data_IF_451824681217
#
_entry.id   IF_451824681217
#
_cell.length_a   1.000
_cell.length_b   1.000
_cell.length_c   1.000
_cell.angle_alpha   90.00
_cell.angle_beta   90.00
_cell.angle_gamma   90.00
#
_symmetry.space_group_name_H-M   'P 1'
#
loop_
_entity.id
_entity.type
_entity.pdbx_description
1 polymer ?
#
# COMPACT_ATOMS: atom_id res chain seq x y z
N UNK A 1 -11.35 14.10 -21.63
CA UNK A 1 -11.33 12.72 -22.04
C UNK A 1 -12.10 12.18 -20.14
N UNK A 2 -12.78 10.83 -20.37
CA UNK A 2 -13.82 11.05 -18.77
C UNK A 2 -13.55 9.37 -19.02
N UNK A 3 -13.89 8.75 -17.82
CA UNK A 3 -14.04 7.50 -17.41
C UNK A 3 -15.10 6.64 -17.88
N UNK A 4 -15.16 5.64 -17.94
CA UNK A 4 -16.33 4.73 -18.62
C UNK A 4 -17.75 4.46 -17.60
N UNK A 5 -17.42 5.25 -16.30
CA UNK A 5 -18.71 5.37 -15.38
C UNK A 5 -20.19 5.49 -16.05
N UNK A 6 -20.84 4.87 -15.49
CA UNK A 6 -22.67 4.50 -16.20
C UNK A 6 -22.88 6.19 -16.56
N UNK A 7 -22.66 7.00 -15.55
CA UNK A 7 -23.47 8.52 -16.39
C UNK A 7 -22.47 8.78 -17.84
N UNK A 8 -21.51 8.63 -17.59
CA UNK A 8 -20.60 9.02 -18.89
C UNK A 8 -20.77 8.52 -19.61
N UNK A 9 -21.67 7.09 -19.92
CA UNK A 9 -21.73 6.52 -21.39
C UNK A 9 -22.91 6.73 -21.80
N UNK A 10 -23.61 7.39 -21.62
CA UNK A 10 -24.95 8.88 -21.96
C UNK A 10 -24.34 9.78 -22.83
N UNK A 11 -23.64 9.39 -24.07
CA UNK A 11 -23.29 10.61 -24.68
C UNK A 11 -24.77 12.00 -24.93
N UNK A 12 -25.68 11.38 -25.12
CA UNK A 12 -26.89 12.74 -25.29
C UNK A 12 -26.99 12.58 -23.73
N UNK A 13 -26.89 12.95 -22.96
CA UNK A 13 -26.89 13.00 -21.59
C UNK A 13 -25.38 14.04 -21.08
N UNK A 14 -24.63 13.48 -21.30
CA UNK A 14 -22.87 14.27 -21.86
C UNK A 14 -23.34 15.84 -22.01
N UNK A 15 -23.68 15.27 -23.65
CA UNK A 15 -23.62 16.78 -24.50
C UNK A 15 -24.91 17.61 -24.15
N UNK A 16 -26.01 17.64 -23.34
CA UNK A 16 -27.43 17.97 -23.14
C UNK A 16 -26.01 18.99 -21.54
N UNK A 17 -25.29 18.35 -21.05
CA UNK A 17 -24.63 18.74 -19.95
C UNK A 17 -23.75 20.05 -20.22
N UNK A 18 -23.08 20.24 -22.00
CA UNK A 18 -22.33 20.90 -22.58
C UNK A 18 -23.11 22.49 -22.05
N UNK A 19 -22.58 23.85 -22.23
CA UNK A 19 -23.00 24.77 -21.79
C UNK A 19 -23.31 25.28 -23.70
N UNK A 20 -24.54 25.47 -23.91
CA UNK A 20 -25.02 26.64 -25.36
C UNK A 20 -23.79 26.91 -25.80
N UNK A 21 -23.16 27.29 -27.11
CA UNK A 21 -22.24 27.36 -28.05
C UNK A 21 -21.04 26.83 -27.65
N UNK A 22 -20.47 25.69 -26.86
CA UNK A 22 -19.19 25.34 -26.92
C UNK A 22 -19.29 23.38 -27.34
N UNK A 23 -18.44 23.70 -28.35
CA UNK A 23 -17.91 21.96 -28.93
C UNK A 23 -17.45 21.24 -28.29
N UNK A 24 -17.78 20.17 -28.10
CA UNK A 24 -16.66 19.74 -26.68
C UNK A 24 -16.99 18.11 -27.19
N UNK A 25 -15.90 17.77 -27.45
CA UNK A 25 -15.43 16.45 -27.95
C UNK A 25 -15.17 15.19 -26.70
N UNK A 26 -16.23 14.69 -26.71
CA UNK A 26 -15.92 13.57 -25.47
C UNK A 26 -15.22 11.99 -26.32
N UNK A 27 -13.48 11.75 -25.05
CA UNK A 27 -13.36 10.51 -25.36
C UNK A 27 -13.57 9.92 -24.36
N UNK A 28 -14.45 8.63 -24.26
CA UNK A 28 -14.53 7.65 -23.26
C UNK A 28 -13.51 6.67 -23.31
N UNK A 29 -12.76 6.88 -22.50
CA UNK A 29 -11.56 5.64 -21.88
C UNK A 29 -12.23 3.72 -21.83
N UNK A 30 -12.00 2.88 -22.59
CA UNK A 30 -12.60 2.02 -22.66
C UNK A 30 -12.74 1.39 -21.38
N UNK A 31 -13.85 0.62 -20.91
CA UNK A 31 -14.01 -0.03 -19.61
C UNK A 31 -13.36 -1.50 -19.71
N UNK A 32 -12.19 -1.36 -18.17
CA UNK A 32 -11.52 -2.54 -18.31
C UNK A 32 -9.72 -1.53 -18.80
N UNK A 33 -9.62 -0.63 -19.06
CA UNK A 33 -8.52 -0.31 -18.81
C UNK A 33 -7.31 0.03 -18.07
N UNK A 34 -8.10 0.74 -16.84
CA UNK A 34 -7.60 0.57 -15.34
C UNK A 34 -6.62 -0.28 -15.45
N UNK A 35 -6.65 -1.79 -15.63
CA UNK A 35 -5.62 -2.44 -15.44
C UNK A 35 -4.65 -2.80 -16.59
N UNK A 36 -4.71 -1.47 -17.71
CA UNK A 36 -3.77 -1.56 -18.65
C UNK A 36 -2.50 -0.10 -18.24
N UNK A 37 -3.43 0.93 -17.61
CA UNK A 37 -2.77 2.29 -17.20
C UNK A 37 -2.45 2.41 -15.79
N UNK A 38 -2.98 1.28 -14.96
CA UNK A 38 -2.89 2.02 -13.59
C UNK A 38 -1.92 0.29 -12.77
N UNK A 39 -0.93 -0.07 -12.83
CA UNK A 39 -0.19 -0.77 -12.09
C UNK A 39 -0.55 -0.47 -10.67
N UNK A 40 -0.69 0.43 -10.44
CA UNK A 40 -1.08 0.19 -8.73
C UNK A 40 -2.70 -0.59 -8.50
N UNK A 41 -3.07 -0.38 -9.44
CA UNK A 41 -4.40 -1.38 -9.43
C UNK A 41 -4.43 -2.65 -9.87
N UNK A 42 -3.25 -3.20 -10.26
CA UNK A 42 -3.62 -4.26 -10.83
C UNK A 42 -2.62 -5.50 -9.62
N UNK A 43 -1.45 -4.43 -8.90
CA UNK A 43 -0.98 -4.91 -7.81
C UNK A 43 -0.78 -4.81 -6.52
N UNK A 44 -0.33 -3.41 -6.49
CA UNK A 44 0.12 -2.38 -6.04
C UNK A 44 -1.13 -2.28 -4.53
N UNK A 45 -2.09 -2.21 -4.74
CA UNK A 45 -3.40 -1.74 -3.52
C UNK A 45 -3.52 -3.01 -3.18
N UNK A 46 -3.33 -4.33 -4.06
CA UNK A 46 -3.53 -5.52 -3.01
C UNK A 46 -2.59 -6.00 -2.52
N UNK A 47 -1.31 -5.64 -2.29
CA UNK A 47 -0.19 -5.89 -1.32
C UNK A 47 -0.45 -4.80 0.13
N UNK A 48 -0.84 -3.66 -0.23
CA UNK A 48 -1.04 -2.31 0.45
C UNK A 48 -2.23 -2.66 1.66
N UNK A 49 -3.22 -3.07 0.65
CA UNK A 49 -4.51 -3.44 1.71
C UNK A 49 -4.46 -5.23 2.37
N UNK A 50 -3.38 -6.15 1.87
CA UNK A 50 -3.23 -7.47 2.86
C UNK A 50 -2.31 -6.30 3.70
N UNK A 51 -1.39 -5.50 3.68
CA UNK A 51 -0.37 -5.40 4.74
C UNK A 51 -1.19 -4.67 5.95
N UNK A 52 -1.78 -3.57 5.45
CA UNK A 52 -3.21 -2.92 6.14
C UNK A 52 -3.56 -3.61 7.02
N UNK A 53 -4.78 -4.70 6.70
CA UNK A 53 -5.16 -6.03 7.34
C UNK A 53 -4.24 -6.40 8.72
N UNK A 54 -2.88 -6.94 8.07
CA UNK A 54 -1.88 -7.24 9.43
C UNK A 54 -1.67 -5.89 10.26
N UNK A 55 -1.10 -4.88 9.98
CA UNK A 55 -0.90 -4.40 11.30
C UNK A 55 -2.08 -4.25 11.78
N UNK A 56 -3.71 -3.74 10.61
CA UNK A 56 -4.66 -3.10 12.16
C UNK A 56 -5.02 -4.59 13.44
N UNK A 57 -4.70 -5.53 12.20
CA UNK A 57 -4.95 -6.93 13.28
C UNK A 57 -3.98 -7.35 14.61
N UNK A 58 -2.91 -6.53 14.58
CA UNK A 58 -1.87 -6.77 15.42
C UNK A 58 -1.52 -5.35 16.09
N UNK A 59 -2.19 -4.10 15.36
CA UNK A 59 -2.75 -3.07 16.81
C UNK A 59 -3.83 -3.39 17.53
N UNK A 60 -5.20 -3.78 16.64
CA UNK A 60 -6.15 -4.35 17.52
C UNK A 60 -5.83 -5.35 19.09
N UNK A 61 -4.92 -6.15 18.45
CA UNK A 61 -4.30 -7.27 19.35
C UNK A 61 -3.34 -6.56 20.39
N UNK A 62 -3.06 -5.90 20.09
CA UNK A 62 -1.24 -5.34 20.85
C UNK A 62 -1.36 -4.03 21.64
N UNK A 63 -2.32 -3.35 21.22
CA UNK A 63 -2.29 -1.80 21.33
C UNK A 63 -3.10 -1.87 23.27
N UNK A 64 -3.02 -1.33 23.99
CA UNK A 64 -3.37 -0.88 25.31
C UNK A 64 -4.31 0.59 25.35
N UNK A 65 -4.65 1.05 24.07
CA UNK A 65 -4.80 2.09 23.88
C UNK A 65 -6.29 1.46 23.15
N UNK A 66 -7.51 1.42 23.42
CA UNK A 66 -8.81 2.04 22.79
C UNK A 66 -8.68 2.79 21.30
N UNK A 67 -8.16 1.36 20.35
CA UNK A 67 -8.12 1.90 18.83
C UNK A 67 -9.53 2.10 18.41
N UNK A 68 -9.94 3.78 18.77
CA UNK A 68 -11.12 3.91 17.97
C UNK A 68 -11.17 4.07 16.69
N UNK A 69 -11.58 3.47 15.77
CA UNK A 69 -11.62 3.32 14.36
C UNK A 69 -12.00 4.54 13.51
N UNK A 70 -12.94 5.60 13.80
CA UNK A 70 -13.09 6.48 13.58
C UNK A 70 -11.79 8.20 13.72
N UNK A 71 -11.18 7.29 14.77
CA UNK A 71 -10.06 8.79 14.39
C UNK A 71 -9.20 8.79 13.84
N UNK A 72 -8.96 10.35 13.06
CA UNK A 72 -8.20 10.79 12.01
C UNK A 72 -6.67 9.81 12.70
N UNK A 73 -6.01 10.31 13.65
CA UNK A 73 -5.08 9.66 13.72
C UNK A 73 -4.80 8.12 13.79
N UNK A 74 -5.44 7.39 14.13
CA UNK A 74 -5.90 5.72 13.91
C UNK A 74 -5.59 5.48 12.15
N UNK A 75 -6.20 6.36 11.42
CA UNK A 75 -6.69 6.06 9.91
C UNK A 75 -4.87 6.38 9.44
N UNK A 76 -4.42 7.81 9.41
CA UNK A 76 -3.30 7.79 9.25
C UNK A 76 -2.20 7.25 9.56
N UNK A 77 -1.77 7.22 10.95
CA UNK A 77 -0.64 6.60 11.48
C UNK A 77 -0.29 4.93 10.58
N UNK A 78 -1.18 3.89 10.82
CA UNK A 78 -1.30 2.85 10.54
C UNK A 78 -0.68 3.44 8.26
N UNK A 79 -1.30 4.09 7.71
CA UNK A 79 -0.59 4.48 6.08
C UNK A 79 0.55 5.19 5.86
N UNK A 80 0.71 5.95 6.87
CA UNK A 80 2.33 6.75 7.09
C UNK A 80 3.46 5.54 7.25
N UNK A 81 2.83 4.63 8.22
CA UNK A 81 4.00 3.17 8.21
C UNK A 81 3.98 2.37 7.11
N UNK A 82 2.75 2.52 6.59
CA UNK A 82 2.75 1.18 5.58
C UNK A 82 4.23 1.85 4.25
N UNK A 83 3.09 3.36 3.64
CA UNK A 83 4.30 4.17 3.00
C UNK A 83 5.38 4.04 3.36
N UNK A 84 6.11 4.94 4.75
CA UNK A 84 7.14 4.48 4.54
C UNK A 84 7.95 2.97 4.29
N UNK A 85 7.44 1.65 4.68
CA UNK A 85 7.89 0.66 4.58
C UNK A 85 8.00 0.56 3.05
N UNK A 86 6.39 0.74 2.34
CA UNK A 86 7.31 0.51 1.03
C UNK A 86 7.38 1.18 0.02
N UNK A 87 7.94 2.54 0.94
CA UNK A 87 9.50 3.01 0.13
C UNK A 87 11.12 2.35 -0.12
N UNK A 88 10.54 1.70 0.97
CA UNK A 88 12.24 0.53 0.97
C UNK A 88 12.92 0.21 0.27
N UNK A 89 14.11 0.27 -0.35
CA UNK A 89 14.84 -0.09 -1.21
C UNK A 89 14.12 -1.73 -1.88
N UNK A 90 13.73 -2.79 -0.28
CA UNK A 90 13.43 -3.81 -0.52
C UNK A 90 11.71 -4.41 -1.33
N UNK A 91 11.68 -3.23 -1.41
CA UNK A 91 10.34 -3.28 -1.52
C UNK A 91 10.48 -2.95 -3.25
N UNK A 92 11.20 -2.37 -3.98
CA UNK A 92 11.18 -2.11 -5.66
C UNK A 92 10.86 -3.22 -6.37
N UNK A 93 11.30 -4.78 -5.86
CA UNK A 93 11.28 -5.86 -6.91
C UNK A 93 9.61 -6.18 -7.13
N UNK A 94 8.64 -5.63 -5.68
CA UNK A 94 7.50 -5.90 -5.76
C UNK A 94 6.70 -4.71 -6.57
N UNK A 95 7.12 -3.27 -6.91
CA UNK A 95 6.24 -2.46 -7.78
C UNK A 95 6.91 -2.77 -8.73
N UNK A 96 8.40 -2.78 -9.33
CA UNK A 96 8.74 -3.51 -10.37
C UNK A 96 7.59 -4.56 -11.09
N UNK A 97 7.24 -5.53 -10.11
CA UNK A 97 6.24 -6.51 -10.38
C UNK A 97 4.84 -6.10 -11.14
N UNK A 98 4.14 -5.37 -10.52
CA UNK A 98 3.35 -4.41 -10.77
C UNK A 98 3.14 -3.69 -12.15
N UNK A 99 4.45 -2.90 -12.35
CA UNK A 99 4.48 -2.58 -13.53
C UNK A 99 4.53 -3.77 -15.07
N UNK A 100 5.60 -4.63 -14.55
CA UNK A 100 5.34 -5.92 -15.77
C UNK A 100 4.04 -6.41 -15.52
N UNK A 101 3.18 -6.59 -14.54
CA UNK A 101 2.00 -7.30 -14.48
C UNK A 101 0.67 -6.03 -15.17
N UNK A 102 1.03 -4.88 -15.37
CA UNK A 102 -0.02 -3.77 -15.82
C UNK A 102 1.00 -4.18 -17.47
N UNK A 103 1.81 -4.54 -18.10
CA UNK A 103 2.13 -4.43 -19.43
C UNK A 103 3.11 -3.35 -19.75
N UNK A 104 3.00 -2.51 -18.55
CA UNK A 104 3.47 -1.46 -18.78
C UNK A 104 5.60 -1.18 -19.19
N UNK A 105 6.13 -2.47 -18.30
CA UNK A 105 7.72 -2.59 -18.92
C UNK A 105 7.70 -4.05 -19.40
N UNK A 106 8.69 -4.05 -20.13
CA UNK A 106 8.98 -5.65 -20.77
C UNK A 106 9.17 -6.54 -19.24
N UNK A 107 8.72 -7.79 -19.94
CA UNK A 107 9.28 -9.17 -18.53
C UNK A 107 10.92 -9.28 -18.47
N UNK A 108 11.06 -8.67 -17.79
CA UNK A 108 12.38 -8.64 -17.32
C UNK A 108 12.35 -10.22 -16.76
N UNK A 109 13.85 -11.23 -16.40
CA UNK A 109 13.59 -12.46 -15.08
C UNK A 109 13.16 -11.16 -13.74
N UNK A 110 12.07 -11.70 -13.25
CA UNK A 110 11.97 -11.39 -12.31
C UNK A 110 12.37 -12.05 -11.23
N UNK A 111 13.11 -11.11 -10.10
CA UNK A 111 14.08 -11.98 -8.75
C UNK A 111 13.05 -12.31 -8.25
N UNK A 112 13.15 -13.31 -7.24
CA UNK A 112 12.08 -13.96 -6.53
C UNK A 112 11.72 -13.00 -5.52
N UNK A 113 10.74 -12.15 -4.66
CA UNK A 113 10.74 -12.03 -3.82
C UNK A 113 9.30 -12.29 -2.85
N UNK A 114 9.70 -11.27 -1.57
CA UNK A 114 8.32 -12.36 -0.21
C UNK A 114 7.79 -10.74 -0.85
N UNK A 115 6.25 -11.39 -0.49
CA UNK A 115 5.28 -10.08 -0.42
C UNK A 115 5.67 -9.69 1.08
N UNK A 116 5.22 -8.61 0.90
CA UNK A 116 5.42 -7.52 2.15
C UNK A 116 4.79 -8.00 3.54
N UNK A 117 3.66 -8.53 3.43
CA UNK A 117 3.02 -9.66 4.23
C UNK A 117 3.93 -10.65 5.09
N UNK A 118 4.57 -11.43 4.30
CA UNK A 118 5.64 -12.33 4.13
C UNK A 118 6.90 -12.21 5.19
N UNK A 119 7.15 -11.07 4.34
CA UNK A 119 8.65 -10.59 4.98
C UNK A 119 8.38 -10.41 6.37
N UNK A 120 7.53 -9.03 6.25
CA UNK A 120 7.26 -8.16 7.31
C UNK A 120 7.04 -8.63 8.84
N UNK A 121 6.07 -9.97 8.28
CA UNK A 121 5.13 -10.60 9.49
C UNK A 121 5.44 -11.66 9.25
N UNK A 122 6.41 -12.44 8.97
CA UNK A 122 7.32 -13.76 9.11
C UNK A 122 7.03 -14.15 10.88
N UNK A 123 6.45 -15.21 10.30
CA UNK A 123 6.09 -16.09 11.69
C UNK A 123 7.25 -16.75 12.93
N UNK A 124 8.06 -16.69 11.82
CA UNK A 124 9.24 -17.53 12.72
C UNK A 124 10.20 -16.27 13.54
N UNK A 125 10.02 -15.22 13.03
CA UNK A 125 10.50 -13.94 13.93
C UNK A 125 9.56 -13.52 15.08
N UNK A 126 8.05 -14.55 15.33
CA UNK A 126 7.11 -13.43 16.52
C UNK A 126 8.06 -14.12 17.97
N UNK A 127 8.98 -14.76 18.19
CA UNK A 127 9.39 -15.45 19.41
C UNK A 127 10.99 -14.28 19.31
N UNK A 128 11.12 -13.54 18.41
CA UNK A 128 12.33 -12.65 18.29
C UNK A 128 12.38 -11.23 18.95
N UNK A 129 12.85 -11.13 20.35
CA UNK A 129 13.01 -9.77 20.61
C UNK A 129 12.88 -8.77 19.46
N UNK A 130 12.54 -7.62 20.16
CA UNK A 130 12.75 -6.41 19.59
C UNK A 130 14.43 -5.88 19.59
N UNK A 131 14.16 -5.19 18.22
CA UNK A 131 16.51 -5.21 18.10
C UNK A 131 17.03 -3.80 18.56
N UNK A 132 16.07 -3.02 18.92
CA UNK A 132 16.61 -2.06 20.17
C UNK A 132 16.98 -2.16 21.78
N UNK A 133 18.06 -1.41 21.79
CA UNK A 133 18.49 -2.08 22.95
C UNK A 133 17.67 -1.89 24.50
N UNK A 134 17.76 -3.08 25.29
CA UNK A 134 16.91 -2.94 26.14
C UNK A 134 15.54 -3.22 26.38
N UNK A 135 15.14 -4.00 24.93
CA UNK A 135 13.60 -3.61 25.06
C UNK A 135 13.07 -5.23 24.91
N UNK A 136 12.62 -5.62 25.85
CA UNK A 136 12.08 -7.50 25.57
C UNK A 136 10.73 -7.56 25.17
N UNK A 137 10.41 -6.78 24.58
CA UNK A 137 9.06 -6.89 23.84
C UNK A 137 9.34 -7.56 22.21
N UNK A 138 8.33 -8.63 21.96
CA UNK A 138 8.24 -9.32 21.08
C UNK A 138 8.28 -8.74 19.46
N UNK A 139 8.60 -9.40 18.84
CA UNK A 139 7.98 -8.85 17.13
C UNK A 139 6.93 -8.67 16.88
N UNK A 140 6.93 -7.01 16.37
CA UNK A 140 5.77 -6.49 15.66
C UNK A 140 5.55 -6.47 13.81
N UNK A 141 7.04 -6.42 13.69
CA UNK A 141 7.62 -6.47 12.28
C UNK A 141 8.72 -6.31 11.93
N UNK A 142 9.36 -6.69 10.81
CA UNK A 142 10.28 -6.63 10.30
C UNK A 142 10.21 -5.95 9.52
N UNK A 143 11.87 -4.25 9.71
CA UNK A 143 11.63 -3.43 8.41
C UNK A 143 12.22 -4.00 7.67
N UNK A 144 11.51 -3.01 6.14
CA UNK A 144 11.79 -3.19 5.19
C UNK A 144 13.40 -2.22 5.03
N UNK A 145 13.93 -1.60 5.92
CA UNK A 145 15.10 -0.44 5.77
C UNK A 145 15.94 -0.73 6.22
N UNK A 146 15.92 -1.35 7.55
CA UNK A 146 17.14 -1.74 8.08
C UNK A 146 17.00 -3.06 8.74
N UNK A 147 16.11 -3.75 8.34
CA UNK A 147 15.98 -5.42 8.36
C UNK A 147 15.63 -5.84 9.49
N UNK A 148 15.48 -5.21 11.20
CA UNK A 148 15.75 -5.20 11.82
C UNK A 148 14.03 -5.86 12.24
N UNK A 149 14.09 -6.54 13.54
CA UNK A 149 12.75 -7.14 14.38
C UNK A 149 12.23 -6.28 14.81
N UNK A 150 11.32 -5.66 14.93
CA UNK A 150 10.86 -4.33 15.90
C UNK A 150 9.60 -4.75 16.51
N UNK A 151 9.71 -4.02 17.78
CA UNK A 151 7.88 -4.48 18.77
C UNK A 151 7.16 -3.07 18.10
N UNK A 152 5.73 -3.32 18.57
CA UNK A 152 5.04 -2.46 18.64
C UNK A 152 5.07 -0.76 19.21
N UNK A 153 5.87 -1.30 20.57
CA UNK A 153 6.17 0.42 21.07
C UNK A 153 6.88 1.07 20.19
N UNK A 154 8.12 0.57 19.87
CA UNK A 154 9.12 0.75 19.57
C UNK A 154 9.26 1.15 17.95
N UNK A 155 8.27 0.94 17.12
CA UNK A 155 8.10 1.55 16.01
C UNK A 155 6.86 1.98 15.96
N UNK A 156 5.15 1.89 15.76
CA UNK A 156 4.79 2.03 15.60
C UNK A 156 3.82 3.40 15.31
N UNK A 157 4.23 4.30 16.73
CA UNK A 157 4.36 5.24 17.35
C UNK A 157 5.60 6.31 16.25
N UNK A 158 6.21 6.04 16.45
CA UNK A 158 7.53 6.67 15.09
C UNK A 158 7.10 6.14 14.10
N UNK A 159 6.83 5.37 13.28
CA UNK A 159 6.46 4.96 11.90
C UNK A 159 7.57 5.41 10.82
N UNK A 160 8.65 5.67 11.28
CA UNK A 160 10.18 5.89 11.00
C UNK A 160 11.20 5.13 10.91
N UNK A 161 12.15 4.34 9.95
CA UNK A 161 12.95 3.92 10.78
C UNK A 161 14.32 5.01 10.60
N UNK A 162 15.17 5.22 12.08
CA UNK A 162 15.88 6.00 12.10
C UNK A 162 17.52 5.46 12.17
N UNK A 163 17.87 4.35 11.52
CA UNK A 163 19.00 3.53 10.84
C UNK A 163 19.31 4.07 9.74
N UNK A 164 18.57 4.36 8.93
CA UNK A 164 19.27 4.65 7.31
C UNK A 164 20.56 5.70 7.63
N UNK A 165 21.47 5.51 7.52
CA UNK A 165 22.90 5.40 7.36
C UNK A 165 23.21 5.29 5.81
#
# INVERSE_FOLDING_TARGET
MVDSWPAFRNDHVVKMLADEGIDVDFITIPPRSTSLIQPLDVYGFRMWKAFLCYIMGLVVRQSPIPFVLGQRANIILPQSLIHNQFSAPHYQPMWQHGWVKSGSIERQDQEHFDTPSEYSFNRDDFRIPCSRPNCPKLHFMRCGWCRKVLCFFCFFPKHFCTHVG
#
